data_IF_582940934362
#
_entry.id   IF_582940934362
#
_cell.length_a   1.000
_cell.length_b   1.000
_cell.length_c   1.000
_cell.angle_alpha   90.00
_cell.angle_beta   90.00
_cell.angle_gamma   90.00
#
_symmetry.space_group_name_H-M   'P 1'
#
loop_
_entity.id
_entity.type
_entity.pdbx_description
1 polymer ?
#
# COMPACT_ATOMS: atom_id res chain seq x y z
N UNK A 1 -11.93 6.03 11.65
CA UNK A 1 -11.59 6.42 10.48
C UNK A 1 -12.65 7.11 9.61
N UNK A 2 -12.71 8.45 9.22
CA UNK A 2 -13.03 9.47 8.09
C UNK A 2 -13.05 8.55 6.89
N UNK A 3 -14.49 8.85 6.20
CA UNK A 3 -14.16 8.92 4.94
C UNK A 3 -12.79 9.41 4.12
N UNK A 4 -12.26 8.70 2.80
CA UNK A 4 -11.25 9.43 2.15
C UNK A 4 -10.26 9.50 2.84
N UNK A 5 -10.10 8.58 4.53
CA UNK A 5 -8.64 8.61 5.08
C UNK A 5 -8.39 6.87 4.63
N UNK A 6 -6.56 7.75 4.47
CA UNK A 6 -5.79 6.42 4.34
C UNK A 6 -4.86 5.94 5.54
N UNK A 7 -4.81 4.89 5.75
CA UNK A 7 -3.84 4.28 6.87
C UNK A 7 -2.56 3.50 5.75
N UNK A 8 -1.89 3.70 6.09
CA UNK A 8 -0.40 2.89 6.15
C UNK A 8 0.30 2.39 7.13
N UNK A 9 0.38 1.20 7.54
CA UNK A 9 1.10 0.54 8.06
C UNK A 9 2.15 -0.29 7.53
N UNK A 10 3.44 -0.76 7.97
CA UNK A 10 4.30 -1.18 7.28
C UNK A 10 5.61 -1.63 8.50
N UNK A 11 6.61 -2.45 8.06
CA UNK A 11 7.66 -3.79 8.95
C UNK A 11 8.53 -2.56 8.95
N UNK A 12 9.72 -2.74 9.80
CA UNK A 12 10.92 -1.76 10.19
C UNK A 12 11.81 -2.22 8.68
N UNK A 13 11.47 -3.38 8.28
CA UNK A 13 12.17 -4.04 7.00
C UNK A 13 11.95 -2.33 5.54
N UNK A 14 10.98 -1.95 5.87
CA UNK A 14 10.85 -1.01 4.95
C UNK A 14 11.41 0.08 5.03
N UNK A 15 11.91 0.49 6.19
CA UNK A 15 12.70 1.48 6.30
C UNK A 15 14.27 1.28 6.50
N UNK A 16 14.39 0.14 6.82
CA UNK A 16 16.14 0.10 6.47
C UNK A 16 16.09 -0.48 5.14
N UNK A 17 14.89 -0.58 4.03
CA UNK A 17 15.65 -0.53 2.51
C UNK A 17 15.67 0.69 1.99
N UNK A 18 14.62 1.65 2.55
CA UNK A 18 14.86 3.19 1.78
C UNK A 18 13.80 4.05 2.60
N UNK A 19 14.34 5.52 2.23
CA UNK A 19 13.62 6.40 2.74
C UNK A 19 12.48 6.91 2.30
N UNK A 20 11.02 6.58 1.93
CA UNK A 20 9.95 6.87 0.79
C UNK A 20 9.72 8.12 2.23
N UNK A 21 8.83 8.90 1.43
CA UNK A 21 7.67 9.94 1.69
C UNK A 21 6.91 9.39 1.46
N UNK A 22 5.97 8.21 2.60
CA UNK A 22 4.59 7.97 2.68
C UNK A 22 3.42 8.74 2.18
N UNK A 23 3.54 10.30 2.90
CA UNK A 23 2.71 10.93 2.62
C UNK A 23 2.35 11.67 1.25
N UNK A 24 3.77 11.78 0.90
CA UNK A 24 3.70 12.69 -0.60
C UNK A 24 2.72 11.09 -1.94
N UNK A 25 3.57 10.16 -1.49
CA UNK A 25 3.09 8.73 -2.07
C UNK A 25 1.35 8.75 -2.27
N UNK A 26 1.12 8.70 -1.02
CA UNK A 26 -0.16 8.56 -0.34
C UNK A 26 -1.41 9.55 -1.24
N UNK A 27 -0.64 10.79 -0.92
CA UNK A 27 -1.27 11.88 -1.78
C UNK A 27 -1.49 11.82 -2.97
N UNK A 28 -0.09 11.32 -4.31
CA UNK A 28 -0.10 10.73 -5.61
C UNK A 28 -1.50 9.18 -5.57
N UNK A 29 -1.37 8.59 -4.80
CA UNK A 29 -2.19 7.31 -4.91
C UNK A 29 -3.57 8.40 -5.01
N UNK A 30 -3.99 9.63 -4.19
CA UNK A 30 -5.34 9.93 -4.16
C UNK A 30 -5.78 9.93 -5.64
N UNK A 31 -4.63 11.18 -6.12
CA UNK A 31 -4.72 11.93 -7.38
C UNK A 31 -4.82 11.02 -8.58
N UNK A 32 -4.30 9.46 -8.16
CA UNK A 32 -4.22 9.20 -9.44
C UNK A 32 -5.67 8.20 -9.15
N UNK A 33 -6.46 8.08 -8.57
CA UNK A 33 -7.60 7.19 -7.94
C UNK A 33 -6.93 5.83 -7.91
N UNK A 34 -5.37 5.33 -7.13
CA UNK A 34 -5.30 3.93 -6.79
C UNK A 34 -6.03 3.05 -5.82
N UNK A 35 -6.05 1.99 -6.06
CA UNK A 35 -6.84 1.01 -5.11
C UNK A 35 -5.81 0.70 -4.07
N UNK A 36 -6.35 0.18 -2.78
CA UNK A 36 -5.57 -0.14 -1.70
C UNK A 36 -4.37 -1.07 -1.67
N UNK A 37 -4.88 -1.89 -3.05
CA UNK A 37 -4.25 -2.87 -3.29
C UNK A 37 -2.40 -2.50 -4.17
N UNK A 38 -2.92 -1.69 -5.03
CA UNK A 38 -2.29 -1.00 -6.07
C UNK A 38 -1.11 0.00 -5.61
N UNK A 39 -1.46 0.84 -4.27
CA UNK A 39 -0.59 1.79 -3.87
C UNK A 39 0.18 0.49 -2.55
N UNK A 40 -0.31 -0.40 -2.37
CA UNK A 40 0.91 -1.63 -1.26
C UNK A 40 2.03 -1.85 -1.99
N UNK A 41 1.67 -1.94 -3.28
CA UNK A 41 2.43 -2.96 -4.12
C UNK A 41 3.28 -1.90 -4.85
N UNK A 42 3.05 -0.69 -5.10
CA UNK A 42 3.95 0.53 -5.14
C UNK A 42 4.64 1.43 -4.43
N UNK A 43 4.48 1.00 -3.08
CA UNK A 43 6.00 1.28 -1.79
C UNK A 43 6.37 -0.17 -1.68
N UNK A 44 5.56 -1.41 -2.18
CA UNK A 44 6.36 -2.42 -1.77
C UNK A 44 7.72 -2.36 -3.21
N UNK A 45 7.34 -2.16 -4.25
CA UNK A 45 8.34 -2.22 -5.68
C UNK A 45 9.25 -1.22 -5.59
N UNK A 46 9.03 0.03 -4.71
CA UNK A 46 9.96 1.10 -4.64
C UNK A 46 10.94 0.85 -3.48
N UNK A 47 10.61 0.14 -2.15
CA UNK A 47 11.32 -0.29 -1.55
C UNK A 47 12.59 -1.97 -2.27
N UNK A 48 11.97 -2.48 -2.52
CA UNK A 48 12.36 -3.49 -3.89
C UNK A 48 13.73 -3.37 -4.65
N UNK A 49 13.25 -2.06 -5.36
CA UNK A 49 14.25 -1.41 -6.20
C UNK A 49 15.30 -0.37 -5.58
N UNK A 50 15.21 -0.10 -4.72
CA UNK A 50 16.11 0.26 -3.49
C UNK A 50 17.37 -0.70 -3.12
N UNK A 51 16.86 -1.94 -2.84
CA UNK A 51 17.82 -3.01 -2.78
C UNK A 51 18.26 -4.08 -3.73
N UNK A 52 17.91 -3.49 -5.10
CA UNK A 52 18.44 -4.16 -6.19
C UNK A 52 17.62 -5.75 -6.03
N UNK A 53 16.38 -5.42 -5.47
CA UNK A 53 15.02 -7.05 -6.17
C UNK A 53 15.77 -7.76 -4.50
N UNK A 54 16.88 -8.00 -3.56
CA UNK A 54 17.22 -8.67 -2.90
C UNK A 54 16.98 -8.16 -1.60
N UNK A 55 15.85 -8.24 -0.85
CA UNK A 55 15.76 -7.50 0.28
C UNK A 55 16.43 -7.82 1.38
N UNK A 56 17.18 -7.08 2.33
CA UNK A 56 17.82 -7.77 3.49
C UNK A 56 17.55 -8.05 4.71
N UNK A 57 16.02 -7.65 4.70
CA UNK A 57 14.98 -7.93 6.08
C UNK A 57 13.68 -8.39 5.27
N UNK A 58 12.72 -8.88 5.74
CA UNK A 58 11.09 -9.00 6.05
C UNK A 58 10.40 -7.55 5.07
N UNK A 59 9.65 -7.40 4.55
CA UNK A 59 9.36 -6.35 4.24
C UNK A 59 7.87 -6.56 3.94
N UNK A 60 6.72 -5.81 4.62
CA UNK A 60 5.81 -5.77 4.83
C UNK A 60 4.82 -4.55 4.68
N UNK A 61 3.69 -4.51 3.78
CA UNK A 61 2.96 -2.96 4.02
C UNK A 61 1.64 -3.76 3.66
N UNK A 62 0.71 -2.87 4.54
CA UNK A 62 -0.22 -2.75 4.78
C UNK A 62 -1.15 -1.45 4.51
N UNK A 63 -2.04 -1.35 3.75
CA UNK A 63 -2.98 -0.42 2.89
C UNK A 63 -4.38 -0.23 3.39
N UNK A 64 -4.83 0.67 3.96
CA UNK A 64 -6.38 0.53 4.49
C UNK A 64 -6.95 2.07 4.08
N UNK A 65 -7.72 1.68 3.34
CA UNK A 65 -8.33 3.07 2.34
C UNK A 65 -10.44 3.05 3.06
N UNK A 66 -10.47 4.12 3.41
CA UNK A 66 -12.04 4.20 3.52
C UNK A 66 -12.35 4.85 2.66
N UNK A 67 -13.07 4.53 1.41
CA UNK A 67 -13.28 4.95 0.17
C UNK A 67 -14.86 5.45 0.84
N UNK A 68 -15.22 6.63 0.13
CA UNK A 68 -16.83 6.43 0.14
C UNK A 68 -17.40 6.21 -0.63
N UNK A 69 -19.23 5.55 0.00
CA UNK A 69 -19.99 4.44 0.05
C UNK A 69 -20.53 4.42 -1.87
N UNK A 70 -19.76 4.11 -2.59
CA UNK A 70 -19.90 3.78 -3.83
C UNK A 70 -20.54 2.66 -4.29
N UNK A 71 -20.28 1.33 -3.67
CA UNK A 71 -20.96 0.03 -3.91
C UNK A 71 -22.42 0.22 -3.62
N UNK A 72 -22.85 0.09 -4.45
CA UNK A 72 -24.77 0.12 -5.09
C UNK A 72 -25.28 -1.59 -3.89
N UNK A 73 -24.53 -2.73 -3.82
CA UNK A 73 -24.08 -3.86 -3.06
C UNK A 73 -23.76 -3.79 -1.78
N UNK A 74 -24.18 -4.97 -0.74
CA UNK A 74 -23.62 -4.57 0.43
C UNK A 74 -22.71 -5.55 0.55
N UNK A 75 -22.16 -6.06 -0.59
CA UNK A 75 -21.27 -7.60 -0.97
C UNK A 75 -20.13 -7.27 -0.22
N UNK A 76 -19.66 -8.13 0.52
CA UNK A 76 -18.24 -7.93 1.29
C UNK A 76 -16.96 -9.30 0.10
N UNK A 77 -16.33 -8.33 -0.41
CA UNK A 77 -15.21 -9.44 -1.23
C UNK A 77 -13.87 -9.33 -0.90
N UNK A 78 -13.13 -10.14 -1.05
CA UNK A 78 -12.23 -10.43 -0.84
C UNK A 78 -10.96 -11.56 -1.05
N UNK A 79 -9.80 -11.58 -1.38
CA UNK A 79 -8.78 -11.58 -2.19
C UNK A 79 -7.31 -12.09 -1.64
N UNK A 80 -6.78 -13.28 -2.06
CA UNK A 80 -5.45 -13.54 -1.54
C UNK A 80 -4.76 -14.28 -2.51
N UNK A 81 -3.51 -14.33 -2.70
CA UNK A 81 -2.78 -14.74 -3.91
C UNK A 81 -1.37 -15.04 -3.04
N UNK A 82 -0.66 -16.01 -3.32
CA UNK A 82 0.24 -16.56 -3.05
C UNK A 82 0.77 -17.05 -4.58
N UNK A 83 2.33 -16.07 -4.70
CA UNK A 83 3.10 -16.57 -6.06
C UNK A 83 3.59 -18.00 -5.58
N UNK A 84 3.91 -19.19 -7.44
CA UNK A 84 4.30 -19.96 -7.55
C UNK A 84 5.69 -19.84 -7.64
#
# INVERSE_FOLDING_TARGET
LQPESYVVGFTDGLSSACAIDLEQLVKLAVERLMTAPALADAILVAALEAEDHRPSDDISVLVVGVLPNLVPDRVRRYFLSFPA
#
